data_IF_020020575330
#
_entry.id   IF_020020575330
#
_cell.length_a   1.000
_cell.length_b   1.000
_cell.length_c   1.000
_cell.angle_alpha   90.00
_cell.angle_beta   90.00
_cell.angle_gamma   90.00
#
_symmetry.space_group_name_H-M   'P 1'
#
loop_
_entity.id
_entity.type
_entity.pdbx_description
1 polymer ?
#
# COMPACT_ATOMS: atom_id res chain seq x y z
N UNK A 1 12.82 7.07 12.99
CA UNK A 1 11.82 8.30 12.28
C UNK A 1 10.98 7.42 11.54
N UNK A 2 9.53 8.43 11.66
CA UNK A 2 8.25 7.80 11.04
C UNK A 2 8.19 9.49 9.87
N UNK A 3 8.37 9.05 8.59
CA UNK A 3 7.73 9.67 7.48
C UNK A 3 6.36 8.93 6.99
N UNK A 4 5.43 9.77 6.14
CA UNK A 4 4.24 9.59 5.63
C UNK A 4 4.05 10.18 4.66
N UNK A 5 4.16 9.77 3.26
CA UNK A 5 4.11 10.43 1.98
C UNK A 5 3.28 9.79 0.89
N UNK A 6 2.45 10.94 0.30
CA UNK A 6 0.94 10.61 -0.46
C UNK A 6 1.53 10.42 -1.93
N UNK A 7 1.24 9.33 -2.67
CA UNK A 7 1.73 9.29 -4.00
C UNK A 7 1.10 8.85 -5.19
N UNK A 8 0.64 9.80 -6.04
CA UNK A 8 -0.05 9.79 -7.10
C UNK A 8 -0.04 8.45 -8.02
N UNK A 9 -0.40 7.33 -8.10
CA UNK A 9 -0.33 6.57 -9.19
C UNK A 9 -0.72 6.16 -10.19
N UNK A 10 -2.19 7.14 -10.33
CA UNK A 10 -2.73 7.45 -11.73
C UNK A 10 -3.19 8.55 -11.81
N UNK A 11 -4.04 8.96 -12.61
CA UNK A 11 -4.84 10.41 -12.74
C UNK A 11 -6.19 9.57 -13.75
N UNK A 12 -7.27 9.10 -13.02
CA UNK A 12 -8.54 8.53 -13.34
C UNK A 12 -8.84 9.58 -14.64
N UNK A 13 -9.81 9.29 -15.87
CA UNK A 13 -10.28 10.04 -17.02
C UNK A 13 -10.87 11.06 -16.37
N UNK A 14 -11.78 10.98 -15.49
CA UNK A 14 -12.31 12.22 -15.02
C UNK A 14 -11.30 13.24 -14.30
N UNK A 15 -9.95 13.20 -14.37
CA UNK A 15 -9.44 13.55 -13.83
C UNK A 15 -9.14 13.72 -12.28
N UNK A 16 -9.26 12.91 -11.65
CA UNK A 16 -9.59 12.34 -10.16
C UNK A 16 -7.88 11.68 -9.75
N UNK A 17 -7.32 11.99 -8.94
CA UNK A 17 -5.44 11.47 -8.79
C UNK A 17 -6.15 10.30 -7.83
N UNK A 18 -5.74 9.21 -8.25
CA UNK A 18 -5.48 7.81 -7.75
C UNK A 18 -4.40 7.76 -6.56
N UNK A 19 -4.59 7.75 -5.44
CA UNK A 19 -3.38 7.88 -4.80
C UNK A 19 -3.39 6.91 -3.45
N UNK A 20 -2.12 6.50 -3.28
CA UNK A 20 -1.66 5.76 -1.96
C UNK A 20 -0.66 6.59 -0.76
N UNK A 21 -0.87 5.32 0.16
CA UNK A 21 0.20 6.60 1.39
C UNK A 21 1.57 5.21 1.58
N UNK A 22 2.79 5.77 1.81
CA UNK A 22 3.98 4.81 1.68
C UNK A 22 3.88 5.20 3.05
N UNK A 23 4.89 4.71 4.26
CA UNK A 23 4.98 5.07 5.72
C UNK A 23 6.41 4.15 5.89
N UNK A 24 7.50 5.17 5.73
CA UNK A 24 8.90 5.20 6.19
C UNK A 24 8.97 4.78 7.75
N UNK A 25 10.01 4.14 8.33
CA UNK A 25 9.84 4.12 9.17
C UNK A 25 11.54 3.61 9.34
N UNK A 26 12.30 4.22 10.66
CA UNK A 26 13.42 3.56 11.26
C UNK A 26 14.60 5.10 10.62
N UNK A 27 16.06 4.52 10.79
CA UNK A 27 17.15 5.48 10.62
C UNK A 27 17.45 5.19 9.44
N UNK A 28 17.35 3.78 8.53
CA UNK A 28 18.25 3.69 7.61
C UNK A 28 19.57 2.49 8.23
N UNK A 29 19.61 2.41 9.19
CA UNK A 29 21.26 1.94 9.83
C UNK A 29 20.31 0.01 9.95
N UNK A 30 20.66 -0.60 8.64
CA UNK A 30 20.10 -1.82 9.01
C UNK A 30 19.57 -2.55 7.66
N UNK A 31 18.98 -3.79 7.85
CA UNK A 31 18.59 -4.16 6.57
C UNK A 31 16.46 -3.03 6.38
N UNK A 32 16.39 -3.27 5.03
CA UNK A 32 15.47 -2.73 4.05
C UNK A 32 14.29 -3.25 4.18
N UNK A 33 13.13 -3.79 4.90
CA UNK A 33 11.83 -4.14 4.55
C UNK A 33 10.93 -3.35 3.68
N UNK A 34 9.70 -4.11 2.80
CA UNK A 34 8.91 -3.88 2.13
C UNK A 34 7.75 -4.59 2.56
N UNK A 35 6.73 -4.21 3.27
CA UNK A 35 5.32 -4.77 3.33
C UNK A 35 4.02 -4.06 2.89
N UNK A 36 3.07 -4.64 2.21
CA UNK A 36 2.32 -3.97 1.50
C UNK A 36 0.84 -5.16 2.29
N UNK A 37 -0.49 -4.41 2.08
CA UNK A 37 -1.55 -4.87 2.07
C UNK A 37 -3.02 -4.25 1.22
N UNK A 38 -3.73 -5.09 1.23
CA UNK A 38 -4.80 -4.77 0.43
C UNK A 38 -4.74 -4.21 -1.47
N UNK A 39 -3.99 -5.54 -1.88
CA UNK A 39 -4.14 -5.82 -2.99
C UNK A 39 -5.06 -5.99 -3.98
N UNK A 40 -6.00 -6.79 -3.08
CA UNK A 40 -7.07 -6.94 -3.18
C UNK A 40 -8.09 -6.26 -2.07
N UNK A 41 -9.17 -5.78 -2.44
CA UNK A 41 -9.70 -5.01 -1.64
C UNK A 41 -10.81 -5.59 -0.44
N UNK A 42 -10.89 -6.75 -0.40
CA UNK A 42 -11.74 -7.61 0.17
C UNK A 42 -10.74 -7.85 1.25
N UNK A 43 -9.75 -7.83 1.28
CA UNK A 43 -8.62 -8.89 1.96
C UNK A 43 -7.97 -7.92 3.25
N UNK A 44 -9.06 -7.20 4.01
CA UNK A 44 -8.45 -5.96 5.19
C UNK A 44 -7.53 -5.78 5.94
N UNK A 45 -7.69 -7.69 6.41
CA UNK A 45 -7.04 -7.93 7.61
C UNK A 45 -4.97 -7.39 7.60
N UNK A 46 -4.65 -7.55 6.07
CA UNK A 46 -3.37 -6.66 6.23
C UNK A 46 -3.59 -5.41 6.70
N UNK A 47 -3.98 -4.79 6.10
CA UNK A 47 -4.18 -2.94 6.74
C UNK A 47 -4.32 -3.02 7.79
N UNK A 48 -5.31 -3.87 8.59
CA UNK A 48 -5.23 -3.93 9.97
C UNK A 48 -4.36 -3.93 10.62
N UNK A 49 -3.38 -4.49 10.23
CA UNK A 49 -2.42 -5.13 10.95
C UNK A 49 -1.23 -4.15 10.86
N UNK A 50 -0.49 -3.44 9.48
CA UNK A 50 -0.58 -2.59 9.23
C UNK A 50 -0.35 -1.56 10.39
N UNK A 51 -1.79 -1.08 10.32
CA UNK A 51 -2.66 -0.09 11.60
C UNK A 51 -1.80 -0.24 12.97
N UNK A 52 -2.28 -1.67 13.14
CA UNK A 52 -1.55 -1.66 14.27
C UNK A 52 -0.10 -1.86 14.37
N UNK A 53 0.78 -2.02 13.36
CA UNK A 53 2.16 -2.28 13.74
C UNK A 53 2.41 -0.72 14.17
N UNK A 54 2.27 0.26 13.10
CA UNK A 54 2.05 1.19 12.99
C UNK A 54 2.47 2.28 14.42
N UNK A 55 1.47 2.02 15.66
CA UNK A 55 1.30 2.00 17.05
C UNK A 55 2.31 1.32 17.41
N UNK A 56 2.95 0.06 17.61
CA UNK A 56 4.03 -0.05 18.45
C UNK A 56 5.32 0.01 17.19
N UNK A 57 5.66 0.25 16.18
CA UNK A 57 6.61 1.15 15.85
C UNK A 57 6.86 2.80 16.44
N UNK A 58 5.65 3.41 16.39
CA UNK A 58 5.64 4.57 17.12
C UNK A 58 6.40 4.34 18.41
N UNK A 59 5.53 3.69 19.10
CA UNK A 59 5.69 3.17 20.68
C UNK A 59 7.22 3.28 20.74
N UNK A 60 7.86 1.90 20.00
CA UNK A 60 9.19 1.56 20.48
C UNK A 60 10.15 1.96 19.40
N UNK A 61 10.01 3.42 19.56
CA UNK A 61 11.09 3.79 18.00
C UNK A 61 12.64 3.91 18.16
N UNK A 62 12.50 3.78 19.61
CA UNK A 62 14.14 4.17 19.81
C UNK A 62 14.72 2.33 19.98
N UNK A 63 14.01 1.83 20.22
CA UNK A 63 14.46 0.36 19.87
C UNK A 63 13.98 -0.27 18.72
N UNK A 64 13.96 0.31 17.32
CA UNK A 64 13.68 -0.57 16.06
C UNK A 64 14.96 0.42 15.55
N UNK A 65 15.51 -0.62 14.82
CA UNK A 65 16.67 -0.46 13.85
C UNK A 65 16.51 -1.14 12.38
N UNK A 66 17.03 0.06 11.37
CA UNK A 66 16.99 -0.82 9.56
C UNK A 66 15.72 0.59 9.18
N UNK A 67 15.19 -0.14 8.29
CA UNK A 67 13.99 0.79 7.71
C UNK A 67 13.26 -0.58 7.44
N UNK A 68 11.91 -0.11 7.60
CA UNK A 68 10.45 -0.68 7.26
C UNK A 68 10.02 0.62 6.47
N UNK A 69 9.29 -0.25 4.70
CA UNK A 69 8.39 0.75 4.22
C UNK A 69 7.18 -0.01 4.16
N UNK A 70 6.09 0.63 4.20
CA UNK A 70 4.78 -0.22 4.76
C UNK A 70 3.52 0.53 3.95
N UNK A 71 2.90 0.00 3.16
CA UNK A 71 1.79 0.27 1.91
C UNK A 71 0.60 -0.64 2.30
N UNK A 72 -0.06 0.43 3.58
CA UNK A 72 -1.62 -0.17 4.05
C UNK A 72 -2.26 -0.67 2.98
N UNK A 73 -2.68 0.22 1.86
CA UNK A 73 -3.42 -0.36 0.66
C UNK A 73 -2.67 -0.23 -0.58
N UNK A 74 -2.35 -1.53 -1.37
CA UNK A 74 -1.72 -1.08 -2.51
C UNK A 74 -2.28 -1.08 -3.67
N UNK A 75 -3.77 -1.46 -3.60
CA UNK A 75 -4.58 -1.08 -4.78
C UNK A 75 -5.95 -0.59 -3.83
N UNK A 76 -6.00 1.28 -4.44
CA UNK A 76 -7.13 2.15 -4.08
C UNK A 76 -8.48 1.63 -5.08
N UNK A 77 -8.08 0.92 -5.96
CA UNK A 77 -9.33 1.32 -6.64
C UNK A 77 -10.55 -0.14 -6.23
N UNK A 78 -9.67 -1.32 -5.95
CA UNK A 78 -10.15 -2.46 -5.59
C UNK A 78 -11.14 -2.42 -3.92
N UNK A 79 -9.72 -1.45 -3.09
CA UNK A 79 -10.13 -1.24 -1.79
C UNK A 79 -11.22 -0.44 -1.18
N UNK A 80 -11.57 0.54 -2.18
CA UNK A 80 -12.80 1.49 -2.10
C UNK A 80 -14.05 0.86 -2.60
N UNK A 81 -13.72 -0.11 -3.43
CA UNK A 81 -14.61 -0.91 -4.33
C UNK A 81 -15.40 -2.44 -3.75
N UNK A 82 -15.06 -2.35 -2.57
CA UNK A 82 -14.51 -4.16 -1.71
C UNK A 82 -14.59 -4.95 -2.80
N UNK A 83 -13.82 -4.37 -3.64
CA UNK A 83 -13.68 -5.82 -4.49
C UNK A 83 -12.27 -6.53 -4.69
N UNK A 84 -12.79 -7.93 -5.10
CA UNK A 84 -11.49 -8.98 -5.32
C UNK A 84 -9.95 -8.25 -6.51
N UNK A 85 -11.04 -8.00 -7.70
CA UNK A 85 -10.13 -7.14 -8.80
C UNK A 85 -10.71 -6.04 -9.11
N UNK A 86 -9.98 -5.31 -9.95
CA UNK A 86 -10.49 -3.68 -10.34
C UNK A 86 -11.80 -4.38 -10.99
N UNK A 87 -12.78 -3.65 -11.09
CA UNK A 87 -13.74 -3.41 -11.82
C UNK A 87 -13.78 -3.84 -13.48
N UNK A 88 -14.76 -4.23 -14.08
CA UNK A 88 -14.15 -4.52 -15.75
C UNK A 88 -14.86 -3.20 -16.30
N UNK A 89 -15.53 -2.07 -16.01
CA UNK A 89 -15.46 -0.57 -16.67
C UNK A 89 -13.82 0.35 -16.26
N UNK A 90 -13.23 0.06 -15.58
CA UNK A 90 -11.78 0.33 -15.12
C UNK A 90 -10.37 -0.34 -16.09
N UNK A 91 -10.64 -1.52 -15.60
CA UNK A 91 -9.68 -2.65 -16.45
C UNK A 91 -10.55 -3.73 -16.66
N UNK A 92 -10.79 -4.24 -17.70
CA UNK A 92 -11.52 -5.69 -18.32
C UNK A 92 -9.85 -6.00 -18.65
N UNK A 93 -8.81 -5.94 -18.49
CA UNK A 93 -7.67 -6.83 -19.34
C UNK A 93 -6.47 -7.15 -18.20
N UNK A 94 -6.27 -6.51 -17.11
CA UNK A 94 -5.55 -6.61 -16.32
C UNK A 94 -6.29 -6.39 -14.61
N UNK A 95 -7.40 -7.03 -14.61
CA UNK A 95 -7.98 -6.35 -13.44
C UNK A 95 -7.41 -6.84 -12.08
N UNK A 96 -6.55 -8.32 -12.04
CA UNK A 96 -5.90 -8.61 -11.08
C UNK A 96 -4.76 -8.28 -10.93
N UNK A 97 -4.43 -7.63 -9.78
CA UNK A 97 -2.93 -6.86 -9.58
C UNK A 97 -1.77 -8.03 -9.21
N UNK A 98 -2.61 -9.07 -8.25
CA UNK A 98 -1.88 -10.25 -8.08
C UNK A 98 -0.88 -10.74 -9.52
N UNK A 99 -1.62 -11.07 -10.71
CA UNK A 99 -1.17 -11.41 -12.08
C UNK A 99 -0.44 -10.45 -13.21
N UNK A 100 -0.29 -8.94 -12.75
CA UNK A 100 0.16 -8.51 -13.62
C UNK A 100 1.54 -7.67 -13.05
N UNK A 101 2.55 -8.16 -12.24
CA UNK A 101 3.34 -8.49 -11.88
C UNK A 101 4.35 -8.46 -12.88
N UNK A 102 5.78 -7.85 -13.53
CA UNK A 102 6.36 -6.69 -12.78
C UNK A 102 5.06 -5.95 -13.69
N UNK A 103 4.51 -5.73 -14.76
CA UNK A 103 3.62 -4.97 -15.09
C UNK A 103 4.39 -3.77 -15.87
N UNK A 104 4.57 -4.04 -17.09
CA UNK A 104 4.89 -3.37 -18.66
C UNK A 104 4.03 -3.47 -19.86
N UNK A 105 3.03 -3.43 -19.61
CA UNK A 105 2.48 -3.24 -21.45
C UNK A 105 1.45 -2.38 -20.95
#
# INVERSE_FOLDING_TARGET
MHDAERITLARLPSGVELETTIHTYGDGDGPTLYVQAAQHGREINGSEVLRRLHAELLARRDDFSGTLVAVPVADPITFDRVSYTAPEPLDSVNANMNRCWPGDE
#
